data_IF_179892019439
#
_entry.id   IF_179892019439
#
_cell.length_a   1.000
_cell.length_b   1.000
_cell.length_c   1.000
_cell.angle_alpha   90.00
_cell.angle_beta   90.00
_cell.angle_gamma   90.00
#
_symmetry.space_group_name_H-M   'P 1'
#
loop_
_entity.id
_entity.type
_entity.pdbx_description
1 polymer ?
#
# COMPACT_ATOMS: atom_id res chain seq x y z
N UNK A 1 22.40 -9.43 -30.80
CA UNK A 1 22.65 -7.82 -30.73
C UNK A 1 21.48 -6.85 -31.29
N UNK A 2 20.95 -6.64 -31.95
CA UNK A 2 19.65 -5.65 -31.92
C UNK A 2 19.22 -5.12 -30.85
N UNK A 3 18.40 -6.48 -29.89
CA UNK A 3 17.83 -6.52 -28.45
C UNK A 3 18.62 -5.40 -27.43
N UNK A 4 20.25 -5.59 -27.35
CA UNK A 4 21.22 -5.18 -26.48
C UNK A 4 20.88 -3.84 -26.77
N UNK A 5 21.27 -3.31 -28.00
CA UNK A 5 21.31 -1.98 -28.67
C UNK A 5 20.01 -1.62 -28.34
N UNK A 6 19.10 -1.69 -28.31
CA UNK A 6 18.06 -1.16 -28.18
C UNK A 6 17.93 -0.76 -26.58
N UNK A 7 18.18 -2.11 -25.83
CA UNK A 7 18.20 -1.54 -24.09
C UNK A 7 19.20 -0.82 -23.64
N UNK A 8 20.43 -0.61 -24.36
CA UNK A 8 21.53 0.18 -23.68
C UNK A 8 20.89 1.64 -24.08
N UNK A 9 20.19 1.75 -25.06
CA UNK A 9 19.85 3.60 -25.92
C UNK A 9 18.45 3.42 -24.80
N UNK A 10 17.47 2.91 -24.73
CA UNK A 10 16.33 2.86 -23.85
C UNK A 10 17.23 3.71 -22.03
N UNK A 11 18.26 2.87 -21.70
CA UNK A 11 18.83 3.28 -20.38
C UNK A 11 19.39 4.54 -20.49
N UNK A 12 20.44 4.58 -22.17
CA UNK A 12 21.11 5.77 -22.18
C UNK A 12 20.17 6.94 -22.29
N UNK A 13 19.15 6.98 -22.72
CA UNK A 13 18.17 8.05 -22.63
C UNK A 13 17.06 8.01 -21.55
N UNK A 14 17.11 7.19 -20.86
CA UNK A 14 16.74 7.25 -19.66
C UNK A 14 17.88 8.33 -18.72
N UNK A 15 18.80 7.42 -18.64
CA UNK A 15 19.55 8.61 -18.24
C UNK A 15 19.83 9.92 -17.84
N UNK A 16 19.96 10.31 -19.25
CA UNK A 16 19.83 11.71 -19.82
C UNK A 16 18.89 12.16 -19.38
N UNK A 17 17.89 11.74 -19.68
CA UNK A 17 16.25 12.67 -18.96
C UNK A 17 16.50 12.61 -17.61
N UNK A 18 17.11 11.80 -16.84
CA UNK A 18 16.99 12.08 -15.52
C UNK A 18 18.01 12.70 -14.79
N UNK A 19 18.92 13.23 -15.56
CA UNK A 19 20.22 13.90 -15.31
C UNK A 19 19.91 15.19 -15.69
N UNK A 20 19.40 15.29 -17.02
CA UNK A 20 19.39 16.88 -17.15
C UNK A 20 18.00 17.30 -16.87
N UNK A 21 16.51 16.59 -16.12
CA UNK A 21 15.57 17.00 -15.70
C UNK A 21 15.59 16.74 -14.23
N UNK A 22 16.32 16.32 -13.48
CA UNK A 22 16.72 15.93 -12.06
C UNK A 22 16.35 17.15 -11.28
N UNK A 23 15.97 18.07 -12.08
CA UNK A 23 15.39 18.90 -10.45
C UNK A 23 13.74 19.09 -10.80
N UNK A 24 13.48 18.57 -11.96
CA UNK A 24 11.75 18.18 -12.60
C UNK A 24 11.41 16.64 -12.02
N UNK A 25 12.36 15.92 -11.85
CA UNK A 25 12.19 14.80 -11.18
C UNK A 25 11.42 14.81 -9.76
N UNK A 26 11.69 15.81 -8.77
CA UNK A 26 11.58 16.02 -7.38
C UNK A 26 10.16 16.54 -7.39
N UNK A 27 9.45 17.08 -8.63
CA UNK A 27 8.13 17.57 -8.47
C UNK A 27 7.99 16.48 -9.17
N UNK A 28 7.77 15.61 -10.07
CA UNK A 28 7.24 14.48 -10.60
C UNK A 28 7.15 13.31 -10.31
N UNK A 29 8.30 12.23 -9.76
CA UNK A 29 8.14 11.75 -9.11
C UNK A 29 6.72 11.28 -8.34
N UNK A 30 6.82 12.17 -6.97
CA UNK A 30 5.69 12.46 -5.93
C UNK A 30 4.21 11.98 -6.80
N UNK A 31 4.42 13.09 -7.93
CA UNK A 31 2.90 12.71 -8.32
C UNK A 31 2.47 11.59 -8.66
N UNK A 32 3.39 11.02 -9.66
CA UNK A 32 3.49 9.76 -10.35
C UNK A 32 2.81 8.72 -9.03
N UNK A 33 3.98 8.84 -8.12
CA UNK A 33 3.58 7.57 -7.28
C UNK A 33 2.17 7.59 -6.73
N UNK A 34 1.44 8.93 -6.06
CA UNK A 34 0.26 9.07 -6.12
C UNK A 34 -0.57 8.55 -6.70
N UNK A 35 -0.69 9.07 -7.95
CA UNK A 35 -1.91 8.34 -9.49
C UNK A 35 -1.24 7.17 -9.49
N UNK A 36 -0.17 6.57 -9.00
CA UNK A 36 0.25 4.87 -8.81
C UNK A 36 -0.65 4.43 -7.89
N UNK A 37 -0.51 4.70 -6.70
CA UNK A 37 -1.29 4.23 -5.45
C UNK A 37 -2.81 4.56 -5.59
N UNK A 38 -3.23 5.70 -5.77
CA UNK A 38 -4.42 6.03 -6.72
C UNK A 38 -5.41 4.28 -6.91
N UNK A 39 -4.25 4.50 -8.59
CA UNK A 39 -5.03 3.06 -9.24
C UNK A 39 -5.10 2.39 -8.77
N UNK A 40 -4.06 1.52 -7.87
CA UNK A 40 -3.44 0.12 -7.21
C UNK A 40 -4.95 0.54 -6.27
N UNK A 41 -5.04 1.55 -5.25
CA UNK A 41 -6.61 1.11 -4.17
C UNK A 41 -8.00 1.66 -4.97
N UNK A 42 -7.64 2.05 -6.14
CA UNK A 42 -9.14 2.07 -6.83
C UNK A 42 -10.33 1.26 -5.94
N UNK A 43 -9.89 0.34 -6.10
CA UNK A 43 -10.79 -0.82 -5.32
C UNK A 43 -11.09 -0.83 -4.06
N UNK A 44 -10.30 -0.73 -3.38
CA UNK A 44 -10.45 -1.02 -1.68
C UNK A 44 -10.70 0.50 -1.26
N UNK A 45 -10.60 1.48 -1.87
CA UNK A 45 -11.41 2.48 -1.41
C UNK A 45 -13.06 2.92 -2.02
N UNK A 46 -13.27 2.21 -3.01
CA UNK A 46 -14.46 1.90 -3.26
C UNK A 46 -15.24 1.11 -2.07
N UNK A 47 -14.33 0.02 -2.26
CA UNK A 47 -15.22 -0.83 -0.97
C UNK A 47 -15.16 -0.34 0.31
N UNK A 48 -14.07 0.74 0.78
CA UNK A 48 -14.42 1.34 2.43
C UNK A 48 -15.57 2.36 2.15
N UNK A 49 -15.64 3.02 1.08
CA UNK A 49 -16.33 4.52 1.21
C UNK A 49 -18.05 3.83 1.15
N UNK A 50 -18.26 2.89 0.00
CA UNK A 50 -19.58 1.85 0.14
C UNK A 50 -19.86 1.51 1.08
N UNK A 51 -21.33 2.49 1.68
CA UNK A 51 -22.12 2.12 3.26
C UNK A 51 -22.47 0.69 2.89
N UNK A 52 -23.11 0.37 3.82
CA UNK A 52 -23.65 -1.69 4.15
C UNK A 52 -24.94 -0.94 3.96
N UNK A 53 -25.33 -1.89 3.02
CA UNK A 53 -27.23 -1.99 2.80
C UNK A 53 -27.75 -3.27 2.95
N UNK A 54 -28.86 -3.13 4.28
CA UNK A 54 -29.82 -4.40 4.47
C UNK A 54 -30.44 -4.90 3.24
N UNK A 55 -30.39 -6.42 2.92
CA UNK A 55 -30.64 -6.94 1.89
C UNK A 55 -32.17 -6.78 1.51
N UNK A 56 -33.06 -6.63 2.38
CA UNK A 56 -34.08 -5.74 2.50
C UNK A 56 -35.04 -4.53 1.63
N UNK A 57 -33.55 -3.75 2.19
CA UNK A 57 -33.24 -2.43 0.98
C UNK A 57 -32.72 -2.20 -0.20
N UNK A 58 -32.23 -3.57 -0.90
CA UNK A 58 -31.47 -3.52 -1.75
C UNK A 58 -32.79 -3.25 -2.94
N UNK A 59 -31.75 -2.07 -3.74
CA UNK A 59 -31.82 -1.30 -5.23
C UNK A 59 -30.62 -1.93 -6.38
N UNK A 60 -31.21 -1.70 -7.43
CA UNK A 60 -30.73 -2.01 -8.73
C UNK A 60 -29.34 -1.16 -8.02
N UNK A 61 -28.46 -1.38 -8.60
CA UNK A 61 -27.20 -0.57 -8.83
C UNK A 61 -26.10 -1.13 -7.90
N UNK A 62 -24.93 -0.15 -7.45
CA UNK A 62 -23.76 -1.19 -6.50
C UNK A 62 -23.93 -0.78 -5.31
N UNK A 63 -24.26 -2.30 -4.61
CA UNK A 63 -24.37 -2.47 -3.34
C UNK A 63 -22.97 -3.19 -2.59
N UNK A 64 -23.23 -2.72 -1.20
CA UNK A 64 -22.22 -3.40 -0.38
C UNK A 64 -23.32 -3.94 0.64
N UNK A 65 -23.17 -5.72 0.87
CA UNK A 65 -23.96 -6.25 1.73
C UNK A 65 -22.99 -6.70 2.64
N UNK A 66 -23.50 -7.23 3.81
CA UNK A 66 -22.54 -7.50 4.93
C UNK A 66 -23.31 -9.20 5.73
N UNK A 67 -22.90 -9.98 5.60
CA UNK A 67 -23.73 -10.56 6.10
C UNK A 67 -22.89 -12.61 6.28
N UNK A 68 -23.60 -13.51 6.64
CA UNK A 68 -23.14 -15.06 6.49
C UNK A 68 -23.16 -15.46 5.01
N UNK A 69 -21.97 -16.28 4.40
CA UNK A 69 -22.09 -16.79 3.62
C UNK A 69 -22.40 -18.31 3.46
N UNK A 70 -23.04 -18.75 2.52
CA UNK A 70 -23.47 -20.28 2.46
C UNK A 70 -23.45 -20.49 0.87
N UNK A 71 -23.37 -21.99 0.47
CA UNK A 71 -23.12 -21.75 -0.54
C UNK A 71 -23.72 -23.93 -0.58
N UNK A 72 -23.92 -24.56 -1.56
CA UNK A 72 -24.45 -25.68 -1.54
C UNK A 72 -23.11 -27.24 -1.58
N UNK A 73 -22.31 -26.60 -2.36
CA UNK A 73 -21.12 -27.53 -2.71
C UNK A 73 -20.07 -27.21 -1.96
N UNK A 74 -18.98 -28.14 -1.49
CA UNK A 74 -17.49 -27.92 -1.17
C UNK A 74 -16.34 -28.05 -2.14
N UNK A 75 -15.09 -27.32 -1.75
CA UNK A 75 -14.29 -27.72 -2.49
C UNK A 75 -13.02 -27.84 -1.45
N UNK A 76 -11.76 -28.91 -1.74
CA UNK A 76 -10.94 -28.54 -1.11
C UNK A 76 -9.54 -27.74 -1.66
N UNK A 77 -9.28 -27.16 -1.22
CA UNK A 77 -7.64 -26.27 -1.65
C UNK A 77 -7.02 -27.31 -2.19
N UNK A 78 -6.61 -27.18 -3.37
CA UNK A 78 -5.06 -27.84 -3.99
C UNK A 78 -3.61 -28.40 -3.29
N UNK A 79 -2.86 -27.27 -2.44
CA UNK A 79 -1.60 -27.26 -1.38
C UNK A 79 -2.45 -27.71 0.14
N UNK A 80 -3.16 -26.71 0.81
CA UNK A 80 -3.47 -26.93 2.23
C UNK A 80 -4.76 -27.84 2.56
N UNK A 81 -5.33 -28.65 1.98
CA UNK A 81 -5.99 -29.45 2.10
C UNK A 81 -7.42 -28.88 2.68
N UNK A 82 -7.83 -27.44 2.30
CA UNK A 82 -8.49 -27.05 3.40
C UNK A 82 -9.69 -26.98 2.39
N UNK A 83 -10.91 -27.14 3.05
CA UNK A 83 -12.57 -27.09 2.76
C UNK A 83 -13.16 -25.65 2.63
N UNK A 84 -13.73 -25.12 1.48
CA UNK A 84 -13.64 -23.63 1.58
C UNK A 84 -15.08 -23.92 0.24
N UNK A 85 -15.85 -22.97 0.01
CA UNK A 85 -16.76 -22.85 -1.20
C UNK A 85 -16.19 -21.97 -2.10
N UNK A 86 -15.17 -21.86 -1.86
CA UNK A 86 -14.27 -20.97 -3.31
C UNK A 86 -12.94 -20.73 -2.87
N UNK A 87 -12.04 -20.56 -3.46
CA UNK A 87 -10.63 -20.29 -3.64
C UNK A 87 -9.68 -19.52 -4.87
N UNK A 88 -8.84 -18.82 -4.52
CA UNK A 88 -7.83 -18.42 -5.31
C UNK A 88 -6.34 -19.49 -5.16
N UNK A 89 -5.68 -20.23 -5.77
CA UNK A 89 -4.88 -21.11 -5.64
C UNK A 89 -3.54 -20.55 -6.38
N UNK A 90 -2.24 -20.05 -5.94
CA UNK A 90 -0.88 -19.48 -6.78
C UNK A 90 -0.13 -20.90 -6.19
N UNK A 91 0.67 -21.49 -7.49
CA UNK A 91 1.82 -21.92 -7.47
C UNK A 91 3.09 -21.12 -8.09
N UNK A 92 3.70 -20.80 -7.55
CA UNK A 92 5.34 -20.50 -8.06
C UNK A 92 6.29 -20.74 -8.20
N UNK A 93 7.68 -20.45 -8.59
CA UNK A 93 8.48 -21.07 -8.19
C UNK A 93 9.50 -19.53 -7.94
N UNK A 94 9.98 -19.91 -6.71
CA UNK A 94 11.13 -18.65 -6.04
C UNK A 94 12.41 -18.88 -7.06
N UNK A 95 12.90 -17.94 -7.14
CA UNK A 95 14.20 -17.77 -7.58
C UNK A 95 14.82 -16.47 -7.30
N UNK A 96 16.25 -16.75 -6.22
CA UNK A 96 16.97 -15.83 -5.89
C UNK A 96 17.93 -14.84 -7.16
N UNK A 97 17.61 -13.43 -6.32
CA UNK A 97 18.35 -12.81 -7.67
C UNK A 97 19.79 -12.20 -6.67
N UNK A 98 20.88 -12.61 -6.68
CA UNK A 98 22.11 -12.62 -6.00
C UNK A 98 22.59 -10.65 -6.34
N UNK A 99 22.23 -9.93 -7.56
CA UNK A 99 22.53 -8.62 -7.61
C UNK A 99 21.53 -7.89 -6.67
N UNK A 100 20.12 -8.30 -6.46
CA UNK A 100 19.01 -7.50 -5.73
C UNK A 100 19.00 -7.76 -4.40
N UNK A 101 19.50 -9.18 -4.27
CA UNK A 101 19.03 -9.88 -2.91
C UNK A 101 18.34 -10.24 -2.07
N UNK A 102 17.22 -10.40 -3.25
CA UNK A 102 15.66 -11.14 -3.05
C UNK A 102 15.25 -12.27 -3.96
N UNK A 103 14.39 -12.38 -3.27
CA UNK A 103 13.82 -13.79 -3.95
C UNK A 103 12.07 -13.00 -4.78
N UNK A 104 12.05 -13.33 -6.15
CA UNK A 104 11.49 -13.24 -7.22
C UNK A 104 10.60 -14.68 -7.45
N UNK A 105 9.19 -14.14 -7.87
CA UNK A 105 8.27 -15.28 -7.98
C UNK A 105 8.75 -15.47 -9.90
N UNK A 106 8.68 -16.66 -10.15
CA UNK A 106 8.85 -17.16 -11.88
C UNK A 106 7.48 -17.86 -11.99
N UNK A 107 7.46 -18.08 -13.15
CA UNK A 107 6.35 -19.35 -13.85
C UNK A 107 5.17 -19.53 -12.80
N UNK A 108 4.13 -18.57 -12.24
CA UNK A 108 2.95 -18.68 -11.87
C UNK A 108 1.83 -19.41 -12.29
N UNK A 109 1.33 -20.39 -11.74
CA UNK A 109 0.29 -20.67 -12.34
C UNK A 109 -0.75 -21.10 -11.35
N UNK A 110 -1.82 -20.21 -11.58
CA UNK A 110 -2.80 -19.77 -11.22
C UNK A 110 -4.74 -20.74 -11.25
N UNK A 111 -4.98 -21.32 -10.27
CA UNK A 111 -5.68 -21.80 -10.38
C UNK A 111 -7.28 -21.22 -9.35
N UNK A 112 -8.56 -21.11 -10.41
CA UNK A 112 -9.84 -20.99 -9.40
C UNK A 112 -10.82 -21.54 -9.31
N UNK A 113 -11.40 -21.82 -8.25
CA UNK A 113 -12.55 -22.22 -8.77
C UNK A 113 -13.46 -21.59 -7.59
N UNK A 114 -14.95 -21.46 -8.23
CA UNK A 114 -15.80 -21.08 -7.65
C UNK A 114 -17.26 -21.78 -7.93
N UNK A 115 -18.58 -20.92 -7.00
CA UNK A 115 -19.46 -21.39 -7.24
C UNK A 115 -20.40 -19.95 -7.28
N UNK A 116 -21.76 -20.04 -7.36
CA UNK A 116 -22.81 -19.26 -6.75
C UNK A 116 -22.83 -19.41 -5.40
N UNK A 117 -23.03 -18.30 -4.37
CA UNK A 117 -23.24 -18.66 -3.24
C UNK A 117 -24.41 -17.28 -2.82
N UNK A 118 -24.93 -17.72 -1.08
CA UNK A 118 -25.70 -16.74 -0.95
C UNK A 118 -24.81 -16.50 0.50
N UNK A 119 -25.82 -14.63 0.79
CA UNK A 119 -25.41 -14.18 1.55
C UNK A 119 -26.64 -13.67 2.32
N UNK A 120 -26.50 -13.96 3.27
CA UNK A 120 -27.62 -13.67 4.55
C UNK A 120 -27.45 -12.49 5.58
N UNK A 121 -28.64 -12.03 5.95
CA UNK A 121 -28.31 -10.82 6.85
C UNK A 121 -29.20 -10.72 7.96
N UNK A 122 -29.57 -9.99 8.92
CA UNK A 122 -31.21 -10.44 9.70
C UNK A 122 -32.46 -10.11 9.01
N UNK A 123 -32.48 -9.32 7.81
CA UNK A 123 -33.09 -8.70 6.93
C UNK A 123 -33.73 -9.37 5.40
N UNK A 124 -33.13 -10.69 5.51
CA UNK A 124 -33.25 -11.47 4.36
C UNK A 124 -32.10 -12.29 3.49
N UNK A 125 -32.57 -13.25 2.81
CA UNK A 125 -30.97 -13.62 1.95
C UNK A 125 -30.95 -13.80 0.22
N UNK A 126 -29.62 -13.37 -0.16
CA UNK A 126 -29.31 -13.10 -1.67
C UNK A 126 -28.42 -13.53 -2.00
N UNK A 127 -28.40 -14.18 -3.65
CA UNK A 127 -28.14 -14.85 -4.52
C UNK A 127 -26.78 -14.02 -4.97
N UNK A 128 -25.54 -14.33 -5.28
CA UNK A 128 -24.69 -13.72 -5.67
C UNK A 128 -23.82 -14.89 -6.68
N UNK A 129 -24.14 -14.30 -7.64
CA UNK A 129 -23.42 -15.09 -8.85
C UNK A 129 -22.60 -14.46 -9.85
N UNK A 130 -21.61 -15.01 -10.08
CA UNK A 130 -20.28 -14.37 -10.52
C UNK A 130 -19.41 -15.95 -11.25
N UNK A 131 -18.73 -15.15 -12.14
CA UNK A 131 -18.29 -16.18 -13.11
C UNK A 131 -16.85 -15.90 -12.35
N UNK A 132 -16.19 -14.83 -11.70
CA UNK A 132 -14.99 -14.52 -11.04
C UNK A 132 -14.99 -13.63 -9.66
N UNK A 133 -14.95 -14.31 -8.77
CA UNK A 133 -14.71 -13.41 -7.27
C UNK A 133 -13.56 -12.60 -7.20
N UNK A 134 -12.92 -12.15 -6.54
CA UNK A 134 -11.92 -10.92 -6.38
C UNK A 134 -12.19 -11.18 -4.81
N UNK A 135 -11.19 -12.15 -4.48
CA UNK A 135 -10.69 -12.44 -2.96
C UNK A 135 -9.74 -12.04 -2.49
N UNK A 136 -8.81 -10.52 -3.40
CA UNK A 136 -7.60 -10.09 -2.86
C UNK A 136 -7.65 -9.79 -1.64
N UNK A 137 -8.90 -9.41 -1.07
CA UNK A 137 -8.96 -8.49 0.48
C UNK A 137 -9.16 -9.85 1.52
N UNK A 138 -8.86 -11.07 0.76
CA UNK A 138 -8.91 -12.13 1.98
C UNK A 138 -7.57 -12.44 2.64
N UNK A 139 -7.61 -12.50 3.90
CA UNK A 139 -6.46 -13.55 4.35
C UNK A 139 -5.53 -14.39 3.32
N UNK A 140 -4.28 -14.32 3.59
CA UNK A 140 -3.66 -15.16 2.66
C UNK A 140 -3.26 -15.91 3.83
N UNK A 141 -2.94 -17.62 3.08
CA UNK A 141 -1.98 -18.16 3.47
C UNK A 141 -0.83 -18.40 2.38
N UNK A 142 0.73 -18.72 3.15
CA UNK A 142 1.51 -18.97 2.14
C UNK A 142 2.70 -20.13 2.82
N UNK A 143 2.78 -21.07 1.86
CA UNK A 143 3.96 -22.10 2.14
C UNK A 143 4.98 -22.06 1.31
N UNK A 144 6.13 -22.30 1.80
CA UNK A 144 6.99 -22.64 0.61
C UNK A 144 8.19 -24.22 0.94
N UNK A 145 7.58 -24.60 -0.31
CA UNK A 145 8.14 -26.19 -0.58
C UNK A 145 9.77 -25.55 -0.75
N UNK A 146 10.87 -25.75 -0.03
CA UNK A 146 12.49 -25.40 0.43
C UNK A 146 12.69 -26.70 -0.71
N UNK A 147 14.05 -26.50 -1.37
CA UNK A 147 15.09 -27.55 -1.67
C UNK A 147 16.31 -28.07 -0.67
N UNK A 148 17.18 -27.98 -0.84
CA UNK A 148 18.29 -28.60 -0.46
C UNK A 148 19.12 -27.25 -0.18
N UNK A 149 18.94 -25.98 -1.40
CA UNK A 149 19.35 -24.71 -1.42
C UNK A 149 18.48 -23.49 -1.38
N UNK A 150 19.00 -23.12 -1.35
CA UNK A 150 17.92 -21.47 -1.03
C UNK A 150 17.50 -21.04 -2.30
N UNK A 151 16.19 -20.88 -2.17
CA UNK A 151 15.55 -20.12 -3.66
C UNK A 151 16.23 -20.87 -5.21
N UNK A 152 16.78 -21.93 -5.03
CA UNK A 152 16.90 -23.28 -6.17
C UNK A 152 15.91 -23.80 -6.13
N UNK A 153 15.21 -24.07 -7.40
CA UNK A 153 13.99 -24.89 -7.12
C UNK A 153 12.83 -25.26 -5.97
N UNK A 154 12.90 -24.09 -5.19
CA UNK A 154 11.73 -23.45 -4.17
C UNK A 154 10.40 -22.99 -4.37
N UNK A 155 9.62 -23.94 -4.27
CA UNK A 155 8.05 -23.87 -4.99
C UNK A 155 7.17 -23.00 -4.07
N UNK A 156 6.92 -21.73 -4.38
CA UNK A 156 5.59 -21.04 -3.30
C UNK A 156 4.05 -21.40 -3.48
N UNK A 157 3.72 -21.84 -2.18
CA UNK A 157 1.98 -22.22 -2.42
C UNK A 157 1.49 -21.04 -1.72
N UNK A 158 0.53 -20.17 -2.37
CA UNK A 158 -0.26 -19.28 -1.92
C UNK A 158 -2.00 -19.39 -2.16
N UNK A 159 -2.67 -19.50 -0.71
CA UNK A 159 -4.20 -19.91 -1.34
C UNK A 159 -5.30 -18.59 -0.65
N UNK A 160 -5.88 -18.53 -0.90
CA UNK A 160 -7.13 -17.70 -0.52
C UNK A 160 -8.36 -18.09 -0.61
N UNK A 161 -8.87 -18.21 0.66
CA UNK A 161 -10.23 -18.97 0.83
C UNK A 161 -11.29 -18.30 1.69
N UNK A 162 -12.48 -18.79 0.96
CA UNK A 162 -14.21 -18.26 1.14
C UNK A 162 -14.32 -19.63 1.86
N UNK A 163 -14.90 -19.74 3.19
CA UNK A 163 -15.28 -20.85 4.01
C UNK A 163 -16.76 -20.65 4.21
N UNK A 164 -17.70 -21.51 4.01
CA UNK A 164 -19.40 -21.46 4.61
C UNK A 164 -19.21 -21.29 5.97
N UNK A 165 -20.12 -20.23 6.13
CA UNK A 165 -20.69 -19.76 7.19
C UNK A 165 -19.48 -18.35 8.15
N UNK A 166 -18.78 -18.02 7.14
CA UNK A 166 -17.91 -16.69 7.13
C UNK A 166 -18.79 -15.90 6.87
N UNK A 167 -18.56 -14.97 7.85
CA UNK A 167 -19.19 -12.96 8.06
C UNK A 167 -18.03 -12.04 7.15
N UNK A 168 -18.70 -12.26 6.11
CA UNK A 168 -17.84 -11.37 5.01
C UNK A 168 -19.05 -10.16 4.58
N UNK A 169 -17.88 -9.30 3.78
CA UNK A 169 -18.80 -8.49 3.38
C UNK A 169 -18.72 -8.49 1.84
N UNK A 170 -19.42 -8.26 0.75
CA UNK A 170 -19.91 -8.43 -0.81
C UNK A 170 -19.77 -7.24 -1.44
N UNK A 171 -19.37 -6.73 -2.77
CA UNK A 171 -19.75 -5.64 -3.22
C UNK A 171 -19.74 -5.68 -4.43
N UNK A 172 -20.62 -5.38 -5.32
CA UNK A 172 -21.04 -6.28 -6.57
C UNK A 172 -22.77 -5.16 -7.36
N UNK A 173 -22.78 -5.50 -8.37
CA UNK A 173 -24.50 -5.09 -9.00
C UNK A 173 -25.11 -5.76 -8.57
N UNK A 174 -26.44 -5.25 -7.69
CA UNK A 174 -27.63 -5.74 -7.57
C UNK A 174 -28.31 -5.56 -8.96
N UNK A 175 -29.11 -6.44 -9.29
CA UNK A 175 -29.79 -6.56 -10.80
C UNK A 175 -31.07 -6.81 -10.30
N UNK A 176 -32.43 -6.65 -10.58
CA UNK A 176 -33.67 -7.22 -10.39
C UNK A 176 -34.45 -8.20 -11.05
N UNK A 177 -33.93 -9.75 -10.55
CA UNK A 177 -34.58 -10.60 -11.22
C UNK A 177 -36.32 -10.51 -12.05
N UNK A 178 -36.54 -11.56 -12.52
CA UNK A 178 -38.40 -11.81 -12.67
C UNK A 178 -39.00 -12.23 -12.07
N UNK A 179 -38.84 -12.55 -10.62
CA UNK A 179 -39.40 -12.76 -9.28
C UNK A 179 -39.56 -11.61 -8.76
N UNK A 180 -39.19 -10.26 -9.01
CA UNK A 180 -39.03 -9.08 -8.18
C UNK A 180 -38.26 -9.11 -7.29
N UNK A 181 -37.52 -9.97 -6.76
CA UNK A 181 -36.21 -10.06 -6.15
C UNK A 181 -34.68 -9.75 -6.58
N UNK A 182 -33.94 -9.50 -5.67
CA UNK A 182 -32.87 -9.28 -6.43
C UNK A 182 -31.50 -10.37 -6.60
N UNK A 183 -30.35 -10.14 -6.97
CA UNK A 183 -29.21 -11.02 -7.42
C UNK A 183 -28.30 -10.03 -7.65
N UNK A 184 -26.64 -9.95 -6.92
CA UNK A 184 -25.85 -10.01 -6.73
C UNK A 184 -24.93 -10.43 -8.29
N UNK A 185 -24.72 -9.74 -9.06
CA UNK A 185 -24.06 -9.89 -10.38
C UNK A 185 -22.68 -9.30 -10.77
N UNK A 186 -22.06 -9.69 -11.67
CA UNK A 186 -20.60 -9.43 -11.84
C UNK A 186 -21.01 -8.16 -12.78
N UNK A 187 -20.04 -7.26 -13.29
CA UNK A 187 -20.03 -6.36 -14.16
C UNK A 187 -18.85 -5.79 -15.12
N UNK A 188 -18.47 -5.60 -16.22
CA UNK A 188 -17.09 -5.57 -17.00
C UNK A 188 -16.28 -4.42 -16.09
N UNK A 189 -17.16 -3.64 -15.69
CA UNK A 189 -16.19 -2.71 -14.77
C UNK A 189 -16.62 -2.89 -12.90
N UNK A 190 -17.28 -3.92 -12.85
CA UNK A 190 -17.50 -4.06 -11.65
C UNK A 190 -17.56 -5.12 -10.89
N UNK A 191 -16.48 -5.63 -10.27
CA UNK A 191 -16.13 -7.43 -10.50
C UNK A 191 -17.43 -7.53 -9.00
N UNK A 192 -17.60 -8.40 -8.99
CA UNK A 192 -17.51 -8.99 -7.13
C UNK A 192 -16.59 -9.52 -6.23
N UNK A 193 -16.74 -8.20 -5.47
CA UNK A 193 -15.68 -8.24 -4.24
C UNK A 193 -16.11 -8.49 -3.22
N UNK A 194 -15.07 -9.24 -2.41
CA UNK A 194 -15.09 -10.14 -1.48
C UNK A 194 -14.13 -9.56 -0.47
N UNK A 195 -14.89 -9.36 0.89
CA UNK A 195 -13.47 -8.90 2.09
C UNK A 195 -14.08 -9.47 3.41
N UNK A 196 -13.22 -9.15 4.18
CA UNK A 196 -13.50 -9.53 5.65
C UNK A 196 -13.53 -8.39 6.60
N UNK A 197 -14.03 -8.33 7.65
CA UNK A 197 -13.95 -7.23 8.66
C UNK A 197 -12.72 -6.37 8.99
N UNK A 198 -11.40 -7.62 9.16
CA UNK A 198 -10.06 -7.16 9.85
C UNK A 198 -9.56 -6.33 8.74
N UNK A 199 -9.65 -6.97 6.98
CA UNK A 199 -8.88 -5.88 5.89
C UNK A 199 -9.68 -4.84 6.43
N UNK A 200 -11.20 -4.78 6.45
CA UNK A 200 -11.58 -3.38 6.11
C UNK A 200 -11.75 -2.53 7.41
N UNK A 201 -11.19 -2.99 8.85
CA UNK A 201 -10.82 -2.16 10.06
C UNK A 201 -9.54 -1.53 9.75
N UNK A 202 -8.32 -2.34 9.14
CA UNK A 202 -6.96 -2.00 8.75
C UNK A 202 -6.85 -0.89 7.55
N UNK A 203 -7.68 -0.95 6.51
CA UNK A 203 -7.77 -0.32 5.56
C UNK A 203 -8.73 1.09 5.68
N UNK A 204 -9.70 1.33 6.51
CA UNK A 204 -10.46 1.84 7.44
C UNK A 204 -9.58 3.10 8.09
N UNK A 205 -8.49 2.63 9.45
CA UNK A 205 -7.59 3.25 9.84
C UNK A 205 -6.49 3.60 9.37
N UNK A 206 -5.91 3.19 8.13
CA UNK A 206 -5.46 3.51 7.10
C UNK A 206 -5.58 4.71 6.67
N UNK A 207 -6.48 4.96 6.15
CA UNK A 207 -7.39 5.79 5.44
C UNK A 207 -7.30 7.03 6.07
N UNK A 208 -7.46 6.99 7.89
CA UNK A 208 -7.68 7.93 8.81
C UNK A 208 -6.35 8.56 8.91
N UNK A 209 -5.26 7.60 9.09
CA UNK A 209 -4.02 7.64 9.38
C UNK A 209 -3.99 8.81 7.94
N UNK A 210 -3.93 8.54 6.88
CA UNK A 210 -3.56 9.45 5.56
C UNK A 210 -4.25 10.68 5.64
N UNK A 211 -5.89 10.90 5.80
CA UNK A 211 -6.22 11.50 6.09
C UNK A 211 -5.84 13.01 7.03
N UNK A 212 -5.38 12.45 8.22
CA UNK A 212 -4.91 13.55 9.19
C UNK A 212 -3.67 14.06 9.00
N UNK A 213 -2.65 13.16 7.88
CA UNK A 213 -1.13 13.66 7.72
C UNK A 213 -1.46 14.41 6.17
N UNK A 214 -2.35 14.21 5.13
CA UNK A 214 -1.91 14.92 4.29
C UNK A 214 -1.81 16.26 3.94
N UNK A 215 -2.28 17.43 4.46
CA UNK A 215 -2.31 18.47 4.78
C UNK A 215 -0.55 18.73 5.01
N UNK A 216 -0.21 18.11 5.60
CA UNK A 216 1.34 18.40 6.10
C UNK A 216 2.17 17.56 5.06
N UNK A 217 1.54 16.78 4.17
CA UNK A 217 2.27 16.26 2.81
C UNK A 217 2.15 16.81 1.65
N UNK A 218 0.98 17.24 1.58
CA UNK A 218 1.09 19.11 0.55
C UNK A 218 1.74 19.88 0.72
N UNK A 219 1.36 20.01 2.30
CA UNK A 219 2.27 21.69 2.81
C UNK A 219 4.21 20.90 2.30
N UNK A 220 4.51 19.73 2.62
CA UNK A 220 5.80 19.64 2.31
C UNK A 220 6.29 19.41 0.50
N UNK A 221 5.06 18.95 0.23
CA UNK A 221 5.25 18.76 -1.46
C UNK A 221 5.78 20.45 -2.04
N UNK A 222 4.51 21.53 -1.48
CA UNK A 222 4.85 22.76 -2.14
C UNK A 222 6.73 23.48 -1.44
N UNK A 223 6.66 23.30 -0.27
CA UNK A 223 7.61 23.53 -0.18
C UNK A 223 9.01 23.65 -0.03
N UNK A 224 9.07 22.13 -0.72
CA UNK A 224 9.83 21.09 -0.93
C UNK A 224 10.10 22.22 -2.56
N UNK A 225 9.16 22.18 -3.44
CA UNK A 225 9.17 22.44 -4.60
C UNK A 225 9.77 23.84 -4.78
N UNK A 226 8.76 24.73 -3.99
CA UNK A 226 9.12 26.46 -3.90
C UNK A 226 10.97 26.57 -3.61
N UNK A 227 11.23 25.59 -2.44
CA UNK A 227 13.21 26.05 -2.71
C UNK A 227 13.76 25.36 -3.77
N UNK A 228 13.73 24.60 -3.81
CA UNK A 228 14.35 23.67 -5.50
C UNK A 228 13.93 24.72 -6.44
N UNK A 229 12.90 25.20 -6.92
CA UNK A 229 12.62 25.82 -8.24
C UNK A 229 12.92 27.77 -8.09
N UNK A 230 12.28 27.80 -7.27
CA UNK A 230 11.48 29.06 -6.88
C UNK A 230 12.62 30.02 -5.96
N UNK A 231 13.07 29.73 -4.79
CA UNK A 231 13.99 30.74 -3.88
C UNK A 231 15.15 30.99 -4.04
N UNK A 232 15.67 32.53 -3.95
CA UNK A 232 16.65 33.48 -4.75
C UNK A 232 17.76 31.91 -4.05
N UNK A 233 18.92 31.64 -4.92
CA UNK A 233 20.19 31.28 -4.24
C UNK A 233 21.18 31.87 -3.66
N UNK A 234 21.84 31.67 -1.82
CA UNK A 234 22.11 32.15 -1.50
C UNK A 234 23.14 31.44 -1.26
N UNK A 235 24.89 31.53 -1.28
CA UNK A 235 25.88 31.36 -1.29
C UNK A 235 26.11 30.92 0.27
N UNK A 236 26.04 29.68 0.28
CA UNK A 236 26.74 29.29 1.45
C UNK A 236 27.76 27.86 1.32
N UNK A 237 28.49 28.75 2.20
CA UNK A 237 29.68 27.98 2.33
C UNK A 237 29.61 25.80 2.71
N UNK A 238 30.49 25.17 2.05
CA UNK A 238 29.58 24.13 1.60
C UNK A 238 30.14 23.19 3.18
N UNK A 239 29.42 23.00 4.01
CA UNK A 239 30.05 21.53 5.34
C UNK A 239 29.44 20.37 4.91
N UNK A 240 30.50 19.52 4.78
CA UNK A 240 30.46 18.03 4.44
C UNK A 240 30.55 17.77 5.92
N UNK A 241 30.35 18.13 6.83
CA UNK A 241 30.18 17.89 8.32
C UNK A 241 28.42 17.60 8.29
N UNK A 242 27.66 18.48 7.84
CA UNK A 242 26.91 18.72 8.14
C UNK A 242 25.66 17.42 7.12
N UNK A 243 26.17 17.80 5.83
CA UNK A 243 25.89 16.73 5.13
C UNK A 243 26.33 14.72 5.34
N UNK A 244 27.35 14.98 6.38
CA UNK A 244 27.30 13.74 6.38
C UNK A 244 26.52 13.23 7.61
N UNK A 245 26.48 14.30 8.89
CA UNK A 245 25.63 14.43 9.87
C UNK A 245 24.04 14.35 9.07
N UNK A 246 23.61 14.71 7.96
CA UNK A 246 21.97 14.37 7.52
C UNK A 246 21.97 13.52 7.36
N UNK A 247 22.90 12.71 6.52
CA UNK A 247 22.72 11.01 6.32
C UNK A 247 22.73 10.06 7.28
N UNK A 248 24.04 9.97 8.59
CA UNK A 248 24.20 9.55 9.21
C UNK A 248 23.88 9.67 10.22
N UNK A 249 23.87 10.65 11.01
CA UNK A 249 23.88 11.54 12.46
C UNK A 249 22.53 11.46 12.82
N UNK A 250 21.56 11.76 11.79
CA UNK A 250 20.27 12.07 12.17
C UNK A 250 19.38 10.89 12.35
N UNK A 251 19.70 10.00 11.65
CA UNK A 251 19.06 8.49 11.67
C UNK A 251 19.41 7.94 12.70
N UNK A 252 20.90 7.96 13.40
CA UNK A 252 21.74 7.31 14.63
C UNK A 252 20.91 8.45 15.97
N UNK A 253 20.44 9.84 15.53
CA UNK A 253 19.94 10.21 16.60
C UNK A 253 18.47 10.30 17.23
N UNK A 254 17.75 9.56 15.79
CA UNK A 254 16.27 9.05 15.55
C UNK A 254 16.28 7.61 16.21
N UNK A 255 17.06 7.12 16.34
CA UNK A 255 17.37 5.36 17.02
C UNK A 255 17.51 5.65 18.64
N UNK A 256 18.41 6.74 18.85
CA UNK A 256 18.66 7.10 20.29
C UNK A 256 17.74 7.78 21.07
N UNK A 257 17.08 8.53 20.04
CA UNK A 257 15.95 8.92 20.65
C UNK A 257 14.26 7.61 20.89
N UNK A 258 14.01 7.22 20.00
CA UNK A 258 13.67 5.97 20.17
C UNK A 258 13.33 5.28 21.47
N UNK A 259 15.06 4.71 21.49
CA UNK A 259 15.02 3.48 22.43
C UNK A 259 15.26 4.65 23.87
N UNK A 260 15.35 5.85 23.92
CA UNK A 260 15.20 6.73 25.22
C UNK A 260 13.87 6.80 25.19
N UNK A 261 12.45 7.11 24.36
CA UNK A 261 11.53 7.10 24.70
C UNK A 261 10.99 5.88 25.35
N UNK A 262 10.83 4.98 24.97
CA UNK A 262 10.73 3.13 25.23
C UNK A 262 11.31 3.15 27.10
N UNK A 263 12.27 4.14 27.46
CA UNK A 263 12.44 3.67 28.68
C UNK A 263 11.78 5.03 29.69
N UNK A 264 11.50 6.02 29.22
CA UNK A 264 11.14 6.91 30.01
C UNK A 264 9.51 6.65 30.16
N UNK A 265 8.54 7.15 31.04
CA UNK A 265 7.11 7.61 31.30
C UNK A 265 6.91 8.52 31.08
N UNK A 266 5.49 9.32 31.30
CA UNK A 266 5.01 10.09 31.19
C UNK A 266 5.07 10.96 30.05
N UNK A 267 5.08 12.28 30.38
CA UNK A 267 5.03 13.30 28.76
C UNK A 267 6.62 13.21 28.18
N UNK A 268 8.06 13.10 28.46
CA UNK A 268 9.05 12.92 27.85
C UNK A 268 8.90 11.55 27.16
N UNK A 269 8.39 10.23 27.82
CA UNK A 269 7.96 9.08 26.59
C UNK A 269 7.20 10.05 25.35
N UNK A 270 6.44 10.22 25.37
CA UNK A 270 5.59 10.67 24.38
C UNK A 270 6.31 11.98 23.41
N UNK A 271 7.22 12.40 23.62
CA UNK A 271 8.03 13.55 23.04
C UNK A 271 9.45 12.99 22.54
N UNK A 272 9.84 12.13 23.35
CA UNK A 272 11.26 11.37 22.61
C UNK A 272 11.07 10.20 21.59
N UNK A 273 9.39 9.82 21.65
CA UNK A 273 9.25 8.78 20.99
C UNK A 273 8.68 9.31 19.37
N UNK A 274 8.09 10.65 19.82
CA UNK A 274 7.34 11.25 18.66
C UNK A 274 8.52 11.80 17.43
N UNK A 275 9.17 12.94 18.81
CA UNK A 275 10.94 12.94 17.94
C UNK A 275 11.86 11.79 17.11
N UNK A 276 12.21 10.69 17.88
CA UNK A 276 12.65 9.85 17.78
C UNK A 276 11.76 9.17 16.11
N UNK A 277 10.96 8.96 16.05
CA UNK A 277 9.99 8.60 15.09
C UNK A 277 9.64 9.94 13.79
N UNK A 278 9.79 10.87 14.15
CA UNK A 278 9.81 12.67 13.19
C UNK A 278 11.26 11.53 12.40
N UNK A 279 12.45 11.84 13.24
CA UNK A 279 13.81 11.97 12.62
C UNK A 279 14.25 10.54 11.73
N UNK A 280 13.48 9.05 12.04
CA UNK A 280 13.82 8.35 11.49
C UNK A 280 12.75 8.65 10.09
N UNK A 281 11.85 9.07 9.91
CA UNK A 281 10.81 9.08 8.55
C UNK A 281 11.67 10.59 8.16
N UNK A 282 12.25 11.50 8.49
CA UNK A 282 12.43 12.63 8.06
C UNK A 282 14.10 11.75 7.58
N UNK A 283 14.75 11.50 7.62
CA UNK A 283 15.85 10.48 7.07
C UNK A 283 15.58 9.53 5.78
N UNK A 284 14.25 9.10 6.21
CA UNK A 284 14.10 7.66 5.24
C UNK A 284 13.50 8.70 4.16
N UNK A 285 12.69 9.63 4.07
CA UNK A 285 12.14 10.73 3.04
C UNK A 285 13.35 11.45 2.40
N UNK A 286 14.11 12.53 3.29
CA UNK A 286 14.86 12.98 2.72
C UNK A 286 16.24 12.46 2.02
N UNK A 287 16.53 11.34 2.35
CA UNK A 287 18.12 10.74 1.61
C UNK A 287 17.76 10.46 0.38
N UNK A 288 17.01 9.90 0.04
CA UNK A 288 16.92 9.81 -1.73
C UNK A 288 17.32 11.15 -2.82
N UNK A 289 16.70 12.06 -1.90
CA UNK A 289 15.87 13.47 -2.21
C UNK A 289 17.01 14.19 -1.93
N UNK A 290 17.87 14.28 -1.00
CA UNK A 290 19.47 14.37 -0.67
C UNK A 290 20.66 14.33 -1.61
N UNK A 291 20.26 13.04 -2.29
CA UNK A 291 21.38 12.38 -2.80
C UNK A 291 21.34 12.70 -4.16
N UNK A 292 20.15 13.12 -4.55
CA UNK A 292 19.48 13.50 -6.06
C UNK A 292 20.06 15.30 -6.02
N UNK A 293 19.83 15.96 -4.68
CA UNK A 293 20.26 17.34 -5.30
C UNK A 293 22.03 17.87 -4.76
N UNK A 294 22.38 16.73 -4.42
CA UNK A 294 23.91 16.71 -3.96
C UNK A 294 24.54 16.56 -5.55
N UNK A 295 23.97 15.61 -5.92
CA UNK A 295 24.97 14.60 -7.41
C UNK A 295 24.36 15.92 -8.77
N UNK A 296 23.50 17.14 -8.53
CA UNK A 296 23.01 17.74 -8.94
C UNK A 296 23.96 18.89 -9.05
N UNK A 297 24.56 19.56 -8.02
CA UNK A 297 25.39 20.55 -7.41
C UNK A 297 24.57 21.27 -7.13
N UNK A 298 23.24 21.28 -6.28
CA UNK A 298 22.69 22.05 -6.02
C UNK A 298 23.24 22.97 -4.84
N UNK A 299 23.17 24.28 -4.73
CA UNK A 299 23.33 25.26 -3.43
C UNK A 299 22.98 24.50 -2.08
N UNK A 300 24.17 24.47 -1.61
CA UNK A 300 24.00 24.06 0.04
C UNK A 300 23.04 24.81 0.77
N UNK A 301 22.50 25.67 0.83
CA UNK A 301 21.49 26.16 1.33
C UNK A 301 20.32 25.82 0.37
N UNK A 302 20.13 25.42 -0.55
CA UNK A 302 18.68 24.75 -0.83
C UNK A 302 18.49 23.24 -0.25
N UNK A 303 20.00 22.45 -0.15
CA UNK A 303 19.54 21.94 0.12
C UNK A 303 19.30 21.54 1.74
N UNK A 304 19.81 22.25 3.06
CA UNK A 304 19.56 22.59 3.83
C UNK A 304 18.15 23.09 4.28
N UNK A 305 17.67 23.92 3.23
CA UNK A 305 16.10 24.59 3.40
C UNK A 305 15.44 23.31 2.61
N UNK A 306 15.44 22.40 2.20
CA UNK A 306 14.23 21.52 1.84
C UNK A 306 14.65 20.40 2.80
N UNK A 307 15.66 19.95 3.43
CA UNK A 307 15.39 18.77 4.61
C UNK A 307 14.40 19.78 5.70
N UNK A 308 15.08 21.09 6.41
CA UNK A 308 14.46 21.96 7.23
C UNK A 308 12.95 21.43 6.96
N UNK A 309 12.53 22.00 5.54
CA UNK A 309 10.87 21.90 5.01
C UNK A 309 10.18 20.73 5.39
N UNK A 310 10.85 19.36 5.13
CA UNK A 310 10.81 17.66 5.52
C UNK A 310 10.77 17.66 6.89
N UNK A 311 11.58 18.38 7.50
CA UNK A 311 11.64 17.90 9.36
C UNK A 311 10.43 18.46 9.50
N UNK A 312 10.22 19.74 9.39
CA UNK A 312 8.96 21.32 10.07
C UNK A 312 8.03 20.35 9.55
N UNK A 313 7.33 20.37 8.50
CA UNK A 313 6.03 19.61 8.12
C UNK A 313 6.02 18.30 8.98
N UNK A 314 6.87 17.13 8.91
CA UNK A 314 6.62 16.05 9.20
C UNK A 314 6.26 16.05 10.68
N UNK A 315 7.16 17.15 11.79
CA UNK A 315 6.58 17.03 13.03
C UNK A 315 5.49 17.61 13.08
N UNK A 316 5.07 18.65 12.35
CA UNK A 316 4.07 19.09 12.15
C UNK A 316 2.45 18.24 12.32
N UNK A 317 3.20 17.16 11.45
CA UNK A 317 2.22 16.35 10.86
C UNK A 317 1.62 15.51 12.27
N UNK A 318 2.71 14.80 12.71
CA UNK A 318 2.91 13.99 13.93
C UNK A 318 2.44 14.47 15.04
N UNK A 319 3.16 15.72 15.34
CA UNK A 319 3.12 16.33 16.50
C UNK A 319 1.56 16.77 16.73
N UNK A 320 0.85 17.35 15.67
CA UNK A 320 -0.51 17.67 15.72
C UNK A 320 -1.65 16.83 16.02
N UNK A 321 -1.35 15.90 15.31
CA UNK A 321 -1.82 14.39 15.20
C UNK A 321 -1.78 13.60 16.23
N UNK A 322 -0.75 13.59 16.96
CA UNK A 322 -0.41 12.40 18.13
C UNK A 322 -1.60 12.15 18.40
N UNK A 323 -2.16 12.25 19.33
CA UNK A 323 -3.62 11.76 20.01
C UNK A 323 -4.28 10.74 19.01
N UNK A 324 -4.55 11.35 17.42
CA UNK A 324 -5.85 11.17 16.63
C UNK A 324 -4.74 9.96 15.98
N UNK A 325 -3.46 9.76 16.58
CA UNK A 325 -2.64 8.37 15.36
C UNK A 325 -2.57 7.86 16.66
N UNK A 326 -2.43 7.70 18.01
CA UNK A 326 -2.71 6.92 19.19
C UNK A 326 -3.90 6.21 19.16
N UNK A 327 -4.59 6.93 19.02
CA UNK A 327 -6.17 6.37 18.97
C UNK A 327 -6.54 5.34 18.02
N UNK A 328 -5.98 5.32 17.09
CA UNK A 328 -6.29 4.32 15.85
C UNK A 328 -4.99 3.34 15.66
N UNK A 329 -4.29 3.04 16.80
CA UNK A 329 -3.21 1.88 17.41
C UNK A 329 -4.08 1.08 18.01
#
# INVERSE_FOLDING_TARGET
MKKLYLIIFVLSALLFVTLFFSRFMIAIVPIIAAITVWFASKTSIKLIKTKFTSINAVKEGSVKLHGIITAPDTFITPYFKQECIGYHYKKANLTYDSETGSDYEINAIIEEKFQDLFIADSTGTIKVTSQRFNLSFLSVKTATAHSFEHAVDDVRHTERTLKNGDRISVMGYALKNADDGFEIIEQLNNPVVISNAYFENKSRKSFQVFKYLLPYIVLMYFSVNYFVFFAPIKHWPQHDALVVFGFFGVPILGLIFAVLGKRVTGYPKVFFTVLGGTLLFVSLLTFPLLCLLLITKTAFYTIVCVWLCVFISTLLGISINHKKLSDLN
#
